data_IF_904018159437
#
_entry.id   IF_904018159437
#
_cell.length_a   1.000
_cell.length_b   1.000
_cell.length_c   1.000
_cell.angle_alpha   90.00
_cell.angle_beta   90.00
_cell.angle_gamma   90.00
#
_symmetry.space_group_name_H-M   'P 1'
#
loop_
_entity.id
_entity.type
_entity.pdbx_description
1 polymer ?
#
# COMPACT_ATOMS: atom_id res chain seq x y z
N UNK A 1 15.15 -21.98 16.16
CA UNK A 1 16.01 -20.83 16.46
C UNK A 1 15.82 -19.62 14.97
N UNK A 2 14.64 -18.93 15.15
CA UNK A 2 14.77 -17.66 14.14
C UNK A 2 16.01 -16.99 14.54
N UNK A 3 17.11 -17.52 13.86
CA UNK A 3 18.39 -16.38 13.72
C UNK A 3 17.54 -14.83 13.33
N UNK A 4 17.51 -13.87 13.37
CA UNK A 4 17.45 -12.25 13.27
C UNK A 4 17.10 -12.07 12.21
N UNK A 5 16.07 -12.13 11.63
CA UNK A 5 15.21 -11.23 10.15
C UNK A 5 16.00 -10.51 9.82
N UNK A 6 16.97 -9.78 10.16
CA UNK A 6 17.60 -8.74 9.94
C UNK A 6 19.08 -9.24 9.21
N UNK A 7 19.10 -10.67 9.46
CA UNK A 7 20.45 -10.78 8.82
C UNK A 7 20.23 -12.08 7.37
N UNK A 8 18.99 -11.84 6.81
CA UNK A 8 19.19 -11.96 5.24
C UNK A 8 19.46 -11.30 4.53
N UNK A 9 21.19 -11.29 4.35
CA UNK A 9 22.10 -10.42 4.02
C UNK A 9 21.95 -10.50 2.33
N UNK A 10 21.27 -11.52 1.86
CA UNK A 10 20.95 -11.66 -0.14
C UNK A 10 19.62 -11.43 -0.25
N UNK A 11 19.61 -10.35 -1.16
CA UNK A 11 17.95 -9.96 -1.90
C UNK A 11 17.40 -11.42 -2.36
N UNK A 12 18.28 -12.25 -2.41
CA UNK A 12 17.34 -13.59 -3.73
C UNK A 12 17.60 -14.49 -2.72
N UNK A 13 17.65 -14.76 -1.47
CA UNK A 13 17.10 -15.87 -0.58
C UNK A 13 15.81 -15.79 0.09
N UNK A 14 15.18 -16.90 0.23
CA UNK A 14 13.96 -17.12 0.79
C UNK A 14 14.08 -17.82 1.96
N UNK A 15 12.91 -18.55 2.76
CA UNK A 15 12.93 -19.01 3.73
C UNK A 15 13.16 -20.87 3.36
N UNK A 16 13.53 -20.93 2.22
CA UNK A 16 13.01 -22.53 1.83
C UNK A 16 14.46 -22.84 0.37
N UNK A 17 15.38 -23.87 1.23
CA UNK A 17 16.82 -24.62 0.90
C UNK A 17 16.32 -24.10 -0.60
N UNK A 18 17.22 -23.70 -1.53
CA UNK A 18 17.43 -24.28 -2.90
C UNK A 18 16.31 -23.38 -3.56
N UNK A 19 15.10 -22.90 -3.06
CA UNK A 19 14.35 -21.77 -3.80
C UNK A 19 15.08 -20.29 -3.57
N UNK A 20 15.30 -19.69 -5.16
CA UNK A 20 15.70 -18.10 -4.88
C UNK A 20 14.51 -16.68 -5.42
N UNK A 21 14.52 -15.97 -4.97
CA UNK A 21 13.95 -14.93 -5.62
C UNK A 21 14.56 -14.21 -7.10
N UNK A 22 14.03 -13.52 -7.56
CA UNK A 22 14.46 -12.61 -8.43
C UNK A 22 14.50 -11.62 -7.94
N UNK A 23 15.92 -10.93 -7.72
CA UNK A 23 16.14 -9.13 -7.42
C UNK A 23 14.85 -8.34 -8.11
N UNK A 24 15.21 -7.47 -7.11
CA UNK A 24 14.28 -6.01 -7.80
C UNK A 24 15.18 -5.17 -9.07
N UNK A 25 14.72 -5.10 -10.30
CA UNK A 25 14.86 -4.78 -11.74
C UNK A 25 15.35 -6.17 -12.43
N UNK A 26 15.46 -7.50 -12.13
CA UNK A 26 15.87 -8.13 -12.73
C UNK A 26 15.18 -9.19 -13.38
N UNK A 27 15.48 -9.23 -14.73
CA UNK A 27 14.61 -10.51 -15.89
C UNK A 27 15.24 -11.57 -15.69
N UNK A 28 14.70 -12.86 -15.47
CA UNK A 28 15.26 -14.07 -15.55
C UNK A 28 14.74 -14.72 -17.08
N UNK A 29 15.28 -15.18 -18.02
CA UNK A 29 14.40 -15.96 -19.02
C UNK A 29 14.98 -17.49 -19.10
N UNK A 30 14.26 -17.99 -19.70
CA UNK A 30 14.59 -19.66 -19.79
C UNK A 30 14.54 -19.80 -20.81
N UNK A 31 15.53 -20.30 -21.29
CA UNK A 31 15.47 -20.95 -22.81
C UNK A 31 15.95 -22.49 -22.71
N UNK A 32 15.73 -23.12 -24.00
CA UNK A 32 16.58 -24.50 -24.48
C UNK A 32 18.19 -24.53 -23.96
N UNK A 33 18.55 -23.59 -24.47
CA UNK A 33 20.48 -22.93 -24.00
C UNK A 33 20.69 -22.83 -23.04
N UNK A 34 19.93 -22.49 -21.72
CA UNK A 34 20.28 -22.25 -20.27
C UNK A 34 19.14 -21.26 -19.81
N UNK A 35 19.80 -20.51 -18.48
CA UNK A 35 19.07 -19.23 -17.94
C UNK A 35 20.16 -18.13 -18.24
N UNK A 36 19.29 -17.08 -19.14
CA UNK A 36 19.76 -15.67 -18.75
C UNK A 36 19.30 -14.50 -18.05
N UNK A 37 19.82 -14.05 -17.44
CA UNK A 37 19.58 -12.64 -16.30
C UNK A 37 20.35 -11.48 -16.67
N UNK A 38 19.26 -10.34 -16.78
CA UNK A 38 19.81 -9.26 -17.16
C UNK A 38 18.95 -8.23 -16.09
N UNK A 39 19.45 -7.40 -16.03
CA UNK A 39 18.97 -5.97 -15.21
C UNK A 39 18.39 -5.24 -15.95
N UNK A 40 16.64 -4.81 -16.03
CA UNK A 40 16.24 -3.82 -16.48
C UNK A 40 15.80 -2.13 -16.38
N UNK A 41 16.00 -2.42 -14.86
CA UNK A 41 15.83 -0.90 -14.38
C UNK A 41 16.77 -0.59 -13.25
N UNK A 42 17.29 0.38 -13.30
CA UNK A 42 17.85 0.41 -12.06
C UNK A 42 17.55 2.31 -11.64
N UNK A 43 17.07 2.50 -10.51
CA UNK A 43 16.78 3.50 -9.74
C UNK A 43 17.72 4.75 -9.88
N UNK A 44 18.92 3.89 -9.95
CA UNK A 44 19.93 5.16 -9.63
C UNK A 44 20.89 5.90 -11.11
N UNK A 45 19.95 4.98 -12.07
CA UNK A 45 20.50 5.24 -14.20
C UNK A 45 20.05 6.50 -14.77
N UNK A 46 20.55 7.13 -14.79
CA UNK A 46 20.17 8.28 -15.24
C UNK A 46 19.28 9.72 -14.67
N UNK A 47 19.82 9.44 -12.86
CA UNK A 47 19.07 10.21 -12.00
C UNK A 47 19.68 11.57 -12.17
N UNK A 48 19.10 12.58 -12.85
CA UNK A 48 19.60 14.17 -12.02
C UNK A 48 19.15 14.94 -11.19
N UNK A 49 20.75 15.61 -10.51
CA UNK A 49 20.73 16.39 -9.08
C UNK A 49 20.36 17.42 -9.50
N UNK A 50 19.00 17.91 -9.31
CA UNK A 50 18.25 19.35 -9.43
C UNK A 50 19.41 20.58 -8.18
N UNK A 51 19.83 21.22 -8.98
CA UNK A 51 20.32 22.44 -8.12
C UNK A 51 19.78 23.45 -8.56
N UNK A 52 20.21 24.83 -7.44
CA UNK A 52 19.47 26.27 -7.69
C UNK A 52 18.22 26.39 -7.68
N UNK A 53 17.67 25.14 -7.52
CA UNK A 53 15.95 25.72 -7.42
C UNK A 53 15.68 26.29 -6.02
N UNK A 54 14.61 27.39 -5.32
CA UNK A 54 13.97 27.64 -4.76
C UNK A 54 12.99 26.37 -4.13
N UNK A 55 13.17 26.76 -2.96
CA UNK A 55 12.40 25.49 -1.87
C UNK A 55 10.69 25.48 -2.47
N UNK A 56 10.17 26.71 -2.79
CA UNK A 56 8.84 26.87 -3.71
C UNK A 56 8.60 25.69 -4.94
N UNK A 57 9.82 26.37 -5.72
CA UNK A 57 10.40 25.19 -7.21
C UNK A 57 10.64 23.89 -6.78
N UNK A 58 11.09 23.69 -5.81
CA UNK A 58 11.20 21.57 -5.80
C UNK A 58 9.70 21.42 -5.25
N UNK A 59 9.49 22.13 -4.30
CA UNK A 59 7.55 21.58 -3.62
C UNK A 59 6.70 21.15 -5.29
N UNK A 60 7.05 22.40 -6.00
CA UNK A 60 5.68 22.55 -7.24
C UNK A 60 5.97 21.24 -7.84
N UNK A 61 7.52 20.60 -8.22
CA UNK A 61 8.14 19.67 -8.71
C UNK A 61 7.54 18.55 -8.20
N UNK A 62 7.77 18.21 -6.95
CA UNK A 62 7.79 17.09 -6.07
C UNK A 62 5.64 16.98 -6.19
N UNK A 63 5.06 17.93 -5.97
CA UNK A 63 3.41 17.93 -6.08
C UNK A 63 3.15 17.55 -7.30
N UNK A 64 4.08 17.90 -8.55
CA UNK A 64 3.52 17.73 -9.92
C UNK A 64 3.79 16.52 -10.21
N UNK A 65 5.42 16.01 -10.01
CA UNK A 65 5.50 14.09 -10.08
C UNK A 65 5.06 13.39 -9.46
N UNK A 66 4.44 13.52 -8.17
CA UNK A 66 4.17 12.69 -7.16
C UNK A 66 2.21 12.82 -7.99
N UNK A 67 1.49 13.77 -8.14
CA UNK A 67 0.48 13.65 -8.94
C UNK A 67 0.32 12.92 -10.13
N UNK A 68 1.15 13.08 -10.91
CA UNK A 68 1.50 12.32 -12.21
C UNK A 68 1.43 10.71 -11.86
N UNK A 69 2.14 10.58 -10.86
CA UNK A 69 2.47 9.21 -10.71
C UNK A 69 1.19 8.49 -10.20
N UNK A 70 0.37 9.24 -9.09
CA UNK A 70 -0.64 8.99 -9.04
C UNK A 70 -2.13 8.91 -10.42
N UNK A 71 -2.17 9.43 -10.75
CA UNK A 71 -3.29 9.86 -12.08
C UNK A 71 -2.96 8.61 -13.03
N UNK A 72 -1.47 8.51 -13.12
CA UNK A 72 -1.10 7.31 -14.08
C UNK A 72 -1.15 5.67 -13.98
N UNK A 73 -1.06 5.99 -12.31
CA UNK A 73 -1.48 4.24 -11.70
C UNK A 73 -2.79 4.06 -11.94
N UNK A 74 -3.55 5.05 -11.80
CA UNK A 74 -5.92 5.42 -11.71
C UNK A 74 -5.58 4.94 -13.24
N UNK A 75 -4.98 4.90 -14.79
CA UNK A 75 -5.06 5.43 -15.73
C UNK A 75 -4.93 4.28 -16.07
N UNK A 76 -4.16 3.67 -15.92
CA UNK A 76 -3.09 2.35 -16.25
C UNK A 76 -3.61 1.27 -15.93
N UNK A 77 -4.69 1.32 -14.76
CA UNK A 77 -5.68 0.24 -14.09
C UNK A 77 -6.37 -0.34 -14.95
N UNK A 78 -6.90 -1.42 -14.68
CA UNK A 78 -8.14 -2.43 -15.04
C UNK A 78 -8.85 -2.20 -16.26
N UNK A 79 -8.59 -1.23 -17.20
CA UNK A 79 -10.18 -0.41 -17.68
C UNK A 79 -11.60 -0.05 -17.51
N UNK A 80 -12.20 0.55 -17.02
CA UNK A 80 -13.75 0.33 -16.64
C UNK A 80 -14.00 -0.02 -15.12
N UNK A 81 -13.00 -0.17 -14.35
CA UNK A 81 -13.13 -0.37 -12.79
C UNK A 81 -13.31 0.11 -12.06
N UNK A 82 -13.63 -0.01 -10.62
CA UNK A 82 -13.69 1.49 -9.63
C UNK A 82 -12.04 1.18 -9.10
N UNK A 83 -11.95 2.07 -8.05
CA UNK A 83 -10.76 2.28 -7.80
C UNK A 83 -10.90 2.33 -5.85
N UNK A 84 -10.09 2.01 -5.51
CA UNK A 84 -9.99 1.82 -3.96
C UNK A 84 -8.67 2.39 -3.17
N UNK A 85 -8.98 2.72 -2.40
CA UNK A 85 -7.60 2.95 -1.42
C UNK A 85 -7.19 2.62 0.12
N UNK A 86 -6.24 2.02 0.79
CA UNK A 86 -6.25 2.54 1.67
C UNK A 86 -6.01 3.28 2.67
N UNK A 87 -7.07 3.81 3.44
CA UNK A 87 -7.08 5.17 3.60
C UNK A 87 -6.98 4.80 5.17
N UNK A 88 -6.16 6.27 5.86
CA UNK A 88 -5.94 6.05 7.44
C UNK A 88 -5.94 7.51 7.71
N UNK A 89 -5.74 7.68 8.98
CA UNK A 89 -5.33 9.23 9.51
C UNK A 89 -4.21 9.48 9.14
N UNK A 90 -3.04 8.79 8.46
CA UNK A 90 -1.68 9.27 8.57
C UNK A 90 -1.54 9.99 7.35
N UNK A 91 -0.42 10.82 7.19
CA UNK A 91 0.18 11.89 5.71
C UNK A 91 -0.08 11.28 4.64
N UNK A 92 0.42 10.01 4.72
CA UNK A 92 1.24 9.33 3.33
C UNK A 92 -0.32 8.77 2.51
N UNK A 93 -1.12 7.87 3.10
CA UNK A 93 -2.87 7.75 2.87
C UNK A 93 -3.40 8.85 2.16
N UNK A 94 -3.36 10.33 3.38
CA UNK A 94 -4.36 11.37 2.79
C UNK A 94 -3.37 12.04 1.61
N UNK A 95 -2.04 11.93 1.61
CA UNK A 95 -1.44 12.63 -0.19
C UNK A 95 -1.76 11.98 -0.75
N UNK A 96 -1.63 10.70 -0.84
CA UNK A 96 -2.25 10.18 -2.41
C UNK A 96 -4.00 10.38 -2.21
N UNK A 97 -4.98 10.20 -1.32
CA UNK A 97 -6.26 10.41 -1.71
C UNK A 97 -6.26 11.93 -2.16
N UNK A 98 -5.58 12.84 -1.81
CA UNK A 98 -5.75 14.35 -2.20
C UNK A 98 -5.67 14.43 -3.59
N UNK A 99 -4.71 13.60 -4.29
CA UNK A 99 -4.73 13.59 -5.80
C UNK A 99 -5.45 12.76 -6.73
N UNK A 100 -5.71 11.24 -5.84
CA UNK A 100 -6.72 10.32 -6.50
C UNK A 100 -8.06 10.41 -6.50
N UNK A 101 -8.88 11.70 -5.69
CA UNK A 101 -10.22 11.76 -5.11
C UNK A 101 -10.52 12.87 -6.49
N UNK A 102 -9.59 14.18 -6.57
CA UNK A 102 -10.25 15.11 -7.72
C UNK A 102 -10.41 14.50 -8.87
N UNK A 103 -8.86 13.71 -9.12
CA UNK A 103 -8.88 13.18 -10.24
C UNK A 103 -10.16 12.18 -11.37
N UNK A 104 -10.65 11.47 -10.26
CA UNK A 104 -11.81 10.46 -10.45
C UNK A 104 -13.36 11.41 -10.50
N UNK A 105 -13.22 12.30 -9.31
CA UNK A 105 -14.09 13.61 -9.55
C UNK A 105 -14.08 13.77 -10.75
N UNK A 106 -13.27 14.18 -11.24
CA UNK A 106 -13.58 14.96 -12.70
C UNK A 106 -13.94 14.16 -13.99
N UNK A 107 -14.13 12.47 -13.84
CA UNK A 107 -14.62 11.28 -14.66
C UNK A 107 -15.64 11.19 -14.06
N UNK A 108 -16.73 11.84 -12.89
CA UNK A 108 -17.70 11.34 -12.63
C UNK A 108 -17.89 10.23 -12.05
N UNK A 109 -16.20 9.32 -11.00
CA UNK A 109 -16.31 8.19 -10.28
C UNK A 109 -15.49 8.31 -9.19
N UNK A 110 -15.91 7.55 -8.08
CA UNK A 110 -15.71 7.37 -6.88
C UNK A 110 -14.23 7.12 -6.49
N UNK A 111 -13.86 7.14 -5.10
CA UNK A 111 -12.95 6.46 -4.68
C UNK A 111 -13.46 5.92 -3.40
N UNK A 112 -13.56 4.66 -3.36
CA UNK A 112 -13.51 3.99 -2.53
C UNK A 112 -12.60 3.67 -1.36
N UNK A 113 -12.72 3.88 -0.12
CA UNK A 113 -11.56 4.02 1.00
C UNK A 113 -11.81 2.56 2.05
N UNK A 114 -10.78 1.82 2.36
CA UNK A 114 -11.13 0.79 3.41
C UNK A 114 -10.05 0.98 4.37
N UNK A 115 -10.90 1.40 5.43
CA UNK A 115 -10.26 1.63 7.04
C UNK A 115 -9.93 0.93 8.09
N UNK A 116 -9.41 -0.01 8.27
CA UNK A 116 -9.33 -0.32 9.65
C UNK A 116 -9.74 0.16 10.99
N UNK A 117 -10.59 0.22 11.93
CA UNK A 117 -10.98 0.80 12.59
C UNK A 117 -11.05 -0.33 14.63
N UNK A 118 -10.92 0.03 15.48
CA UNK A 118 -11.54 -0.29 16.19
C UNK A 118 -12.75 -0.83 16.70
N UNK A 119 -12.69 -2.14 17.44
CA UNK A 119 -14.22 -2.25 17.98
C UNK A 119 -14.86 -1.31 18.90
N UNK A 120 -15.88 -1.00 19.12
CA UNK A 120 -16.30 -0.01 20.02
C UNK A 120 -16.05 -0.38 21.59
N UNK A 121 -16.22 -1.81 22.03
CA UNK A 121 -15.89 -2.03 23.26
C UNK A 121 -14.32 -1.79 23.70
N UNK A 122 -13.25 -1.83 22.45
CA UNK A 122 -12.30 -1.55 22.54
C UNK A 122 -11.57 0.09 22.99
N UNK A 123 -12.47 0.89 22.46
CA UNK A 123 -12.17 2.27 22.37
C UNK A 123 -12.13 2.92 24.14
N UNK A 124 -13.04 2.13 24.87
CA UNK A 124 -12.77 2.40 26.26
C UNK A 124 -11.51 1.60 27.67
N UNK A 125 -11.17 0.93 26.52
CA UNK A 125 -9.81 0.02 27.13
C UNK A 125 -8.71 0.57 27.14
N UNK A 126 -7.74 1.15 26.72
CA UNK A 126 -6.71 1.62 26.58
C UNK A 126 -6.67 2.86 26.91
N UNK A 127 -6.38 3.19 27.84
CA UNK A 127 -5.55 4.54 28.35
C UNK A 127 -4.37 4.72 27.97
N UNK A 128 -3.65 5.76 27.10
CA UNK A 128 -2.79 6.39 27.24
C UNK A 128 -1.67 6.22 25.86
N UNK A 129 -0.49 6.35 25.88
CA UNK A 129 0.46 6.73 24.37
C UNK A 129 0.47 5.66 23.55
N UNK A 130 -0.35 4.74 23.79
CA UNK A 130 0.01 3.43 22.60
C UNK A 130 -2.45 3.22 22.15
N UNK A 131 -3.17 3.89 22.23
CA UNK A 131 -4.13 4.10 22.31
C UNK A 131 -4.26 3.81 20.55
N UNK A 132 -4.93 3.13 19.83
CA UNK A 132 -5.59 2.46 18.57
C UNK A 132 -6.50 3.80 18.39
N UNK A 133 -5.85 5.26 17.56
CA UNK A 133 -6.81 6.10 17.53
C UNK A 133 -8.07 5.44 16.63
N UNK A 134 -9.24 5.71 16.73
CA UNK A 134 -10.37 5.63 15.92
C UNK A 134 -10.37 6.36 14.94
N UNK A 135 -9.29 6.29 13.06
CA UNK A 135 -9.32 6.87 11.96
C UNK A 135 -10.48 7.54 11.64
N UNK A 136 -11.51 7.10 11.71
CA UNK A 136 -12.84 7.25 11.34
C UNK A 136 -13.15 8.85 11.36
N UNK A 137 -13.02 9.79 11.98
CA UNK A 137 -12.82 10.77 12.07
C UNK A 137 -12.30 11.45 11.36
N UNK A 138 -11.43 10.96 11.07
CA UNK A 138 -10.23 11.55 9.63
C UNK A 138 -10.76 11.44 8.77
N UNK A 139 -11.11 9.93 9.10
CA UNK A 139 -11.63 9.97 6.98
C UNK A 139 -12.51 10.57 6.78
N UNK A 140 -13.70 10.65 7.45
CA UNK A 140 -14.80 11.89 7.58
C UNK A 140 -14.27 13.14 6.88
N UNK A 141 -13.19 13.69 7.75
CA UNK A 141 -12.91 15.31 7.39
C UNK A 141 -12.41 14.90 5.68
N UNK A 142 -11.82 13.95 5.38
CA UNK A 142 -11.29 13.65 3.85
C UNK A 142 -12.61 13.51 3.12
N UNK A 143 -13.58 13.19 3.47
CA UNK A 143 -15.08 12.58 2.63
C UNK A 143 -15.40 13.98 2.43
N UNK A 144 -15.62 14.45 3.59
CA UNK A 144 -16.28 15.87 3.39
C UNK A 144 -15.44 17.08 2.56
N UNK A 145 -14.39 16.95 2.26
CA UNK A 145 -13.51 17.84 1.77
C UNK A 145 -13.81 17.25 -0.13
N UNK A 146 -13.54 15.98 0.14
CA UNK A 146 -13.49 15.57 -1.78
C UNK A 146 -14.61 15.60 -2.05
N UNK A 147 -15.90 15.12 -1.61
CA UNK A 147 -17.01 15.15 -1.76
C UNK A 147 -17.36 13.47 -2.23
N UNK A 148 -16.55 12.88 -3.12
CA UNK A 148 -16.37 11.36 -3.73
C UNK A 148 -15.92 10.40 -3.15
N UNK A 149 -15.58 10.34 -1.96
CA UNK A 149 -15.29 9.44 -1.03
C UNK A 149 -16.02 8.57 -0.62
N UNK A 150 -16.13 7.28 -0.86
CA UNK A 150 -16.61 6.27 -0.16
C UNK A 150 -16.50 5.66 0.58
N UNK A 151 -16.17 5.52 1.92
CA UNK A 151 -15.88 4.75 3.24
C UNK A 151 -16.55 3.66 3.49
N UNK A 152 -15.49 2.53 3.91
CA UNK A 152 -16.14 1.57 4.46
C UNK A 152 -14.62 1.10 5.86
N UNK A 153 -15.29 0.78 6.41
CA UNK A 153 -14.73 0.90 7.91
C UNK A 153 -14.83 -0.78 8.54
N UNK A 154 -13.53 -1.15 8.37
CA UNK A 154 -13.29 -2.50 9.13
C UNK A 154 -13.22 -2.45 9.98
N UNK A 155 -14.07 -2.80 11.01
CA UNK A 155 -14.13 -3.67 12.43
C UNK A 155 -12.53 -4.69 12.68
N UNK A 156 -11.34 -4.62 12.89
CA UNK A 156 -10.50 -5.49 13.32
C UNK A 156 -11.01 -6.50 14.26
N UNK A 157 -11.98 -7.30 14.19
CA UNK A 157 -12.29 -8.46 15.37
C UNK A 157 -11.02 -9.32 15.44
N UNK A 158 -11.15 -9.27 16.89
CA UNK A 158 -9.79 -10.22 17.04
C UNK A 158 -10.15 -11.07 17.39
N UNK A 159 -10.93 -12.60 16.56
CA UNK A 159 -11.42 -13.75 16.44
C UNK A 159 -10.52 -14.10 16.80
N UNK A 160 -10.17 -15.65 15.94
CA UNK A 160 -8.66 -15.88 16.11
C UNK A 160 -7.77 -16.07 14.78
N UNK A 161 -7.09 -15.13 15.15
CA UNK A 161 -6.03 -14.12 14.43
C UNK A 161 -4.87 -15.28 14.41
N UNK A 162 -5.05 -16.05 14.98
CA UNK A 162 -3.76 -17.47 14.69
C UNK A 162 -4.18 -18.10 13.84
N UNK A 163 -5.85 -18.57 13.90
CA UNK A 163 -6.08 -19.57 12.52
C UNK A 163 -6.36 -18.89 11.41
N UNK A 164 -6.54 -17.20 11.42
CA UNK A 164 -6.58 -16.42 9.69
C UNK A 164 -5.51 -16.67 9.49
N UNK A 165 -4.62 -16.23 10.73
CA UNK A 165 -3.04 -16.11 10.14
C UNK A 165 -2.49 -17.14 9.48
N UNK A 166 -2.36 -18.64 9.76
CA UNK A 166 -2.75 -19.17 9.53
C UNK A 166 -2.99 -19.94 7.66
N UNK A 167 -4.15 -19.60 7.98
CA UNK A 167 -4.93 -19.72 6.44
C UNK A 167 -4.18 -18.86 5.74
N UNK A 168 -3.90 -17.75 5.75
CA UNK A 168 -3.12 -16.34 5.23
C UNK A 168 -1.78 -16.98 5.01
N UNK A 169 -0.82 -17.65 5.55
CA UNK A 169 0.43 -18.05 5.83
C UNK A 169 0.54 -19.32 4.80
N UNK A 170 -0.53 -20.30 4.74
CA UNK A 170 -0.79 -21.49 3.62
C UNK A 170 -1.22 -20.97 2.00
N UNK A 171 -1.34 -19.38 1.83
CA UNK A 171 -1.59 -18.96 0.64
C UNK A 171 -0.16 -18.40 0.39
N UNK A 172 0.20 -17.44 1.15
CA UNK A 172 1.32 -16.42 1.03
C UNK A 172 2.89 -17.56 1.05
N UNK A 173 2.96 -18.46 1.60
CA UNK A 173 4.23 -19.90 1.76
C UNK A 173 5.69 -18.91 2.58
N UNK A 174 5.10 -17.96 2.66
CA UNK A 174 6.08 -17.01 3.71
C UNK A 174 6.10 -16.34 4.64
N UNK A 175 6.99 -16.46 5.74
CA UNK A 175 6.73 -15.69 6.85
C UNK A 175 6.29 -14.01 6.64
N UNK A 176 5.18 -13.63 7.24
CA UNK A 176 4.92 -12.12 7.03
C UNK A 176 5.23 -11.17 8.45
N UNK A 177 5.85 -10.34 8.48
CA UNK A 177 6.29 -9.31 9.55
C UNK A 177 5.12 -8.66 10.20
N UNK A 178 4.33 -8.22 9.86
CA UNK A 178 2.80 -7.94 9.96
C UNK A 178 1.80 -8.55 10.50
N UNK A 179 1.96 -9.74 10.76
CA UNK A 179 0.63 -11.02 11.31
C UNK A 179 -0.34 -10.20 12.31
N UNK A 180 -0.13 -9.13 12.79
CA UNK A 180 -1.32 -8.76 13.02
C UNK A 180 -2.04 -7.47 12.13
N UNK A 181 -1.60 -7.20 11.19
CA UNK A 181 -2.43 -6.15 9.70
C UNK A 181 -2.73 -7.21 9.02
N UNK A 182 -2.28 -8.11 8.84
CA UNK A 182 -2.97 -9.13 7.60
C UNK A 182 -4.02 -9.36 7.68
N UNK A 183 -4.96 -9.52 8.54
CA UNK A 183 -6.18 -9.76 8.54
C UNK A 183 -7.13 -8.46 8.26
N UNK A 184 -7.13 -7.85 8.54
CA UNK A 184 -7.59 -6.31 7.81
C UNK A 184 -7.20 -5.79 6.78
N UNK A 185 -5.95 -6.52 5.89
CA UNK A 185 -5.26 -6.10 4.77
C UNK A 185 -6.23 -7.10 4.23
N UNK A 186 -6.07 -8.28 4.47
CA UNK A 186 -7.08 -9.12 3.78
C UNK A 186 -8.28 -9.11 3.16
N UNK A 187 -9.40 -8.54 4.29
CA UNK A 187 -10.51 -8.41 4.28
C UNK A 187 -10.87 -6.93 3.39
N UNK A 188 -9.60 -5.78 3.34
CA UNK A 188 -9.67 -4.67 2.56
C UNK A 188 -9.70 -5.03 1.03
N UNK A 189 -8.75 -6.08 0.34
CA UNK A 189 -8.42 -6.69 -0.38
C UNK A 189 -10.31 -7.51 -0.88
N UNK A 190 -10.65 -8.36 -0.09
CA UNK A 190 -12.24 -8.86 -0.49
C UNK A 190 -13.03 -7.64 -0.40
N UNK A 191 -12.87 -6.99 0.01
CA UNK A 191 -14.14 -5.77 0.04
C UNK A 191 -13.86 -5.11 -1.50
N UNK A 192 -12.79 -4.68 -1.40
CA UNK A 192 -12.37 -3.63 -3.27
C UNK A 192 -12.65 -4.81 -4.20
N UNK A 193 -12.80 -6.10 -4.01
CA UNK A 193 -12.92 -6.77 -5.33
C UNK A 193 -14.44 -7.25 -4.86
N UNK A 194 -15.33 -7.11 -4.21
CA UNK A 194 -16.55 -7.13 -3.97
C UNK A 194 -17.64 -5.47 -4.91
N UNK A 195 -16.53 -5.01 -4.62
CA UNK A 195 -16.18 -3.26 -5.30
C UNK A 195 -16.16 -3.12 -6.27
N UNK A 196 -15.64 -4.12 -6.90
CA UNK A 196 -14.73 -4.25 -8.58
C UNK A 196 -13.91 -3.30 -8.49
N UNK A 197 -12.86 -2.97 -8.02
CA UNK A 197 -11.85 -2.22 -7.59
C UNK A 197 -10.84 -3.02 -8.19
N UNK A 198 -10.42 -2.35 -9.67
CA UNK A 198 -9.15 -2.80 -10.49
C UNK A 198 -8.21 -2.54 -9.40
N UNK A 199 -7.74 -1.05 -8.61
CA UNK A 199 -6.64 -0.82 -8.43
C UNK A 199 -7.35 -0.70 -6.54
N UNK A 200 -6.43 -1.24 -5.69
CA UNK A 200 -6.19 -0.50 -4.74
C UNK A 200 -5.07 0.30 -4.21
N UNK A 201 -5.05 1.58 -3.98
CA UNK A 201 -3.90 2.69 -3.84
C UNK A 201 -3.92 2.29 -2.38
N UNK A 202 -2.54 2.78 -2.24
CA UNK A 202 -1.99 2.53 -0.94
C UNK A 202 -0.84 4.18 -0.26
N UNK A 203 -0.67 4.50 0.69
CA UNK A 203 0.38 5.50 1.59
C UNK A 203 1.26 4.54 2.06
N UNK A 204 1.55 3.27 1.71
CA UNK A 204 2.47 1.98 1.96
C UNK A 204 3.87 2.60 1.78
N UNK A 205 5.00 2.84 2.87
CA UNK A 205 6.10 3.37 2.26
C UNK A 205 6.78 4.65 2.23
N UNK A 206 5.65 5.61 1.98
CA UNK A 206 5.67 7.19 2.23
C UNK A 206 6.96 7.86 2.44
N UNK A 207 6.93 7.50 4.40
CA UNK A 207 8.02 8.29 4.85
C UNK A 207 9.47 7.22 4.30
N UNK A 208 9.61 6.56 2.94
CA UNK A 208 10.88 5.96 3.10
C UNK A 208 11.01 6.51 1.76
N UNK A 209 9.94 6.94 1.05
CA UNK A 209 10.44 7.49 -0.44
C UNK A 209 10.72 8.76 -0.59
N UNK A 210 9.99 9.71 0.26
CA UNK A 210 9.79 11.03 -0.16
C UNK A 210 11.11 11.59 1.33
#
# INVERSE_FOLDING_TARGET
TIRDLRAVSEPRETPYAGILRLAPGEIVVFTEEGVHRRDYWDPFAGRRILRGKTEAGYRELVTTVFRHCVEDVIREGRGGKETGILLSGGLDSNAVAAYAAPYLAARGKKLYSFTAVPEEKERARIPGQYAVEDERSSVELVRRFHGNLEPEYLVTNRGDLLAENRRLWEVLEVPCKAVLNLPWMYESYRLAAQKDCGILLSGQYGNITI
#
